data_IF_716546475341
#
_entry.id   IF_716546475341
#
_cell.length_a   1.000
_cell.length_b   1.000
_cell.length_c   1.000
_cell.angle_alpha   90.00
_cell.angle_beta   90.00
_cell.angle_gamma   90.00
#
_symmetry.space_group_name_H-M   'P 1'
#
loop_
_entity.id
_entity.type
_entity.pdbx_description
1 polymer ?
#
# COMPACT_ATOMS: atom_id res chain seq x y z
N UNK A 1 22.11 -19.60 -73.20
CA UNK A 1 22.28 -19.46 -72.47
C UNK A 1 21.80 -18.05 -72.05
N UNK A 2 21.46 -17.72 -71.17
CA UNK A 2 21.66 -17.67 -69.63
C UNK A 2 20.48 -17.50 -68.72
N UNK A 3 19.76 -18.41 -67.80
CA UNK A 3 18.51 -17.93 -67.21
C UNK A 3 19.05 -17.62 -65.83
N UNK A 4 18.33 -16.29 -65.96
CA UNK A 4 18.67 -15.82 -64.90
C UNK A 4 17.36 -16.16 -63.39
N UNK A 5 18.01 -16.99 -62.71
CA UNK A 5 17.25 -17.18 -61.34
C UNK A 5 17.14 -16.06 -60.07
N UNK A 6 15.61 -15.34 -60.10
CA UNK A 6 15.56 -15.06 -58.42
C UNK A 6 15.34 -15.83 -57.57
N UNK A 7 16.25 -15.75 -57.12
CA UNK A 7 15.92 -16.86 -55.27
C UNK A 7 15.14 -15.89 -54.41
N UNK A 8 13.94 -15.89 -54.82
CA UNK A 8 12.92 -15.80 -53.55
C UNK A 8 13.30 -16.75 -52.18
N UNK A 9 14.01 -15.74 -51.23
CA UNK A 9 13.98 -16.31 -49.86
C UNK A 9 12.82 -16.38 -49.11
N UNK A 10 12.48 -17.32 -49.10
CA UNK A 10 10.97 -17.98 -48.39
C UNK A 10 11.25 -17.95 -47.27
N UNK A 11 10.60 -16.63 -46.50
CA UNK A 11 11.13 -16.70 -44.83
C UNK A 11 9.70 -17.76 -44.45
N UNK A 12 10.50 -18.91 -43.92
CA UNK A 12 9.62 -19.71 -42.62
C UNK A 12 8.98 -18.89 -41.70
N UNK A 13 7.47 -18.78 -41.61
CA UNK A 13 6.83 -18.47 -41.24
C UNK A 13 6.38 -19.50 -40.40
N UNK A 14 7.01 -20.46 -39.20
CA UNK A 14 6.53 -21.47 -38.31
C UNK A 14 5.74 -20.42 -37.69
N UNK A 15 4.20 -20.73 -37.70
CA UNK A 15 3.02 -20.45 -36.98
C UNK A 15 3.27 -21.62 -36.15
N UNK A 16 3.91 -20.49 -34.96
CA UNK A 16 3.29 -20.96 -33.53
C UNK A 16 2.15 -21.30 -33.57
N UNK A 17 1.78 -22.73 -32.49
CA UNK A 17 0.84 -22.56 -32.14
C UNK A 17 0.03 -21.30 -31.09
N UNK A 18 -0.61 -20.83 -31.34
CA UNK A 18 -1.22 -20.01 -30.78
C UNK A 18 -2.12 -20.62 -28.96
N UNK A 19 -0.65 -20.56 -28.28
CA UNK A 19 -1.19 -21.29 -26.71
C UNK A 19 -2.35 -20.40 -26.08
N UNK A 20 -3.36 -20.67 -25.99
CA UNK A 20 -4.69 -20.52 -25.29
C UNK A 20 -4.15 -20.67 -23.83
N UNK A 21 -4.20 -19.44 -23.42
CA UNK A 21 -4.03 -18.91 -21.98
C UNK A 21 -4.92 -19.63 -20.47
N UNK A 22 -5.24 -20.68 -20.25
CA UNK A 22 -5.93 -21.82 -19.49
C UNK A 22 -5.74 -21.04 -18.22
N UNK A 23 -4.26 -21.22 -17.66
CA UNK A 23 -3.65 -21.06 -16.27
C UNK A 23 -3.07 -20.04 -15.92
N UNK A 24 -2.86 -19.28 -14.84
CA UNK A 24 -2.03 -18.81 -14.33
C UNK A 24 -0.36 -19.05 -14.51
N UNK A 25 -0.48 -20.10 -14.79
CA UNK A 25 1.52 -20.59 -15.23
C UNK A 25 1.68 -20.55 -16.37
N UNK A 26 0.19 -20.77 -17.31
CA UNK A 26 0.70 -20.48 -18.63
C UNK A 26 1.08 -19.16 -19.18
N UNK A 27 0.25 -18.08 -18.38
CA UNK A 27 0.63 -16.66 -18.58
C UNK A 27 1.65 -16.48 -17.89
N UNK A 28 2.65 -17.11 -17.17
CA UNK A 28 4.01 -16.85 -16.46
C UNK A 28 5.14 -17.49 -17.34
N UNK A 29 4.80 -18.96 -18.13
CA UNK A 29 5.36 -19.59 -18.77
C UNK A 29 5.53 -18.80 -20.15
N UNK A 30 4.37 -18.22 -21.16
CA UNK A 30 4.42 -17.28 -21.91
C UNK A 30 5.26 -16.16 -22.00
N UNK A 31 4.89 -15.14 -20.73
CA UNK A 31 6.33 -14.30 -20.08
C UNK A 31 7.54 -14.69 -20.02
N UNK A 32 7.97 -15.64 -19.63
CA UNK A 32 8.98 -16.17 -19.46
C UNK A 32 9.84 -16.58 -20.76
N UNK A 33 8.75 -17.38 -21.31
CA UNK A 33 9.23 -17.51 -23.00
C UNK A 33 9.80 -16.17 -23.86
N UNK A 34 8.95 -15.21 -23.57
CA UNK A 34 9.13 -13.91 -24.19
C UNK A 34 10.36 -13.30 -23.80
N UNK A 35 10.76 -13.37 -22.53
CA UNK A 35 12.22 -12.91 -21.90
C UNK A 35 13.11 -13.54 -22.29
N UNK A 36 13.12 -15.12 -22.31
CA UNK A 36 14.08 -15.64 -22.63
C UNK A 36 14.31 -15.91 -24.03
N UNK A 37 13.75 -15.22 -24.95
CA UNK A 37 13.60 -15.26 -26.36
C UNK A 37 15.10 -14.18 -26.51
N UNK A 38 15.34 -13.28 -25.72
CA UNK A 38 16.34 -12.12 -26.26
C UNK A 38 17.02 -11.77 -24.54
N UNK A 39 17.79 -12.48 -23.88
CA UNK A 39 18.15 -12.65 -23.03
C UNK A 39 19.17 -11.71 -22.81
N UNK A 40 20.00 -10.84 -23.83
CA UNK A 40 20.83 -9.48 -23.91
C UNK A 40 19.96 -8.27 -23.46
N UNK A 41 18.84 -8.12 -23.50
CA UNK A 41 17.70 -7.04 -23.42
C UNK A 41 17.76 -6.94 -22.04
N UNK A 42 18.00 -5.74 -21.37
CA UNK A 42 17.56 -5.06 -20.00
C UNK A 42 15.89 -5.34 -20.16
N UNK A 43 15.49 -5.87 -18.87
CA UNK A 43 14.23 -5.76 -18.32
C UNK A 43 13.86 -4.21 -17.88
N UNK A 44 13.48 -3.70 -18.36
CA UNK A 44 13.05 -2.51 -18.00
C UNK A 44 11.76 -2.40 -16.84
N UNK A 45 12.01 -2.65 -15.33
CA UNK A 45 10.71 -2.34 -14.58
C UNK A 45 10.05 -1.12 -14.34
N UNK A 46 8.99 -1.41 -14.79
CA UNK A 46 8.36 0.54 -14.94
C UNK A 46 8.25 0.57 -13.36
N UNK A 47 8.66 2.09 -12.68
CA UNK A 47 8.78 3.06 -11.67
C UNK A 47 7.17 3.60 -10.83
N UNK A 48 7.14 3.32 -10.01
CA UNK A 48 5.87 3.56 -9.34
C UNK A 48 4.95 4.57 -9.96
N UNK A 49 3.95 4.42 -10.03
CA UNK A 49 2.87 5.56 -10.42
C UNK A 49 3.19 6.72 -9.86
N UNK A 50 3.91 8.19 -10.27
CA UNK A 50 3.87 9.56 -9.96
C UNK A 50 2.53 10.11 -9.74
N UNK A 51 2.40 10.70 -8.21
CA UNK A 51 0.67 11.26 -8.19
C UNK A 51 0.49 12.34 -9.60
N UNK A 52 -0.48 12.67 -9.82
CA UNK A 52 -0.79 13.53 -10.79
C UNK A 52 -1.07 14.65 -9.97
N UNK A 53 0.20 15.50 -10.56
CA UNK A 53 0.59 17.06 -10.46
C UNK A 53 -0.28 17.63 -10.92
N UNK A 54 -1.06 18.83 -10.67
CA UNK A 54 -1.75 20.23 -11.50
C UNK A 54 -0.36 20.64 -12.39
N UNK A 55 -0.75 20.83 -13.63
CA UNK A 55 -0.03 21.69 -14.34
C UNK A 55 0.55 23.25 -13.95
N UNK A 56 1.95 23.47 -13.89
CA UNK A 56 2.38 24.41 -13.67
C UNK A 56 2.09 26.10 -14.59
N UNK A 57 1.65 26.68 -13.79
CA UNK A 57 1.59 28.11 -14.73
C UNK A 57 2.88 28.87 -15.07
N UNK A 58 2.61 29.24 -16.54
CA UNK A 58 3.85 29.88 -16.56
C UNK A 58 3.90 31.16 -16.66
N UNK A 59 5.12 31.79 -16.03
CA UNK A 59 5.34 32.95 -15.19
C UNK A 59 5.62 34.26 -16.33
N UNK A 60 5.56 34.21 -17.42
CA UNK A 60 5.01 35.13 -18.65
C UNK A 60 4.16 34.58 -19.63
N UNK A 61 3.24 35.71 -19.69
CA UNK A 61 2.05 35.49 -20.71
C UNK A 61 2.32 36.28 -21.77
N UNK A 62 2.78 35.99 -22.97
CA UNK A 62 3.42 37.08 -23.78
C UNK A 62 1.99 37.57 -24.90
N UNK A 63 1.07 37.03 -24.68
CA UNK A 63 0.07 37.56 -25.69
C UNK A 63 -0.93 38.21 -24.85
N UNK A 64 -0.65 39.28 -24.21
CA UNK A 64 -1.63 39.95 -23.38
C UNK A 64 -2.29 41.03 -24.26
N UNK A 65 -3.19 41.28 -24.45
CA UNK A 65 -4.13 42.54 -24.94
C UNK A 65 -4.28 43.63 -23.87
N UNK A 66 -4.47 44.79 -24.16
CA UNK A 66 -4.22 45.78 -23.34
C UNK A 66 -5.53 45.91 -22.65
N UNK A 67 -5.57 46.67 -21.75
CA UNK A 67 -6.71 46.37 -20.44
C UNK A 67 -7.46 46.89 -20.97
N UNK A 68 -8.03 48.64 -21.71
CA UNK A 68 -9.22 48.77 -22.62
C UNK A 68 -9.87 48.31 -23.94
N UNK A 69 -9.01 46.87 -24.03
CA UNK A 69 -9.08 46.87 -25.74
C UNK A 69 -10.33 45.33 -25.37
N UNK A 70 -11.26 45.66 -25.96
CA UNK A 70 -12.69 44.63 -26.18
C UNK A 70 -12.64 43.12 -26.51
N UNK A 71 -13.91 42.35 -25.98
CA UNK A 71 -13.59 41.18 -25.87
C UNK A 71 -13.11 40.51 -27.63
N UNK A 72 -12.00 40.21 -27.55
CA UNK A 72 -11.83 39.15 -28.99
C UNK A 72 -12.60 38.03 -29.03
N UNK A 73 -12.32 37.41 -30.19
CA UNK A 73 -13.50 36.01 -30.47
C UNK A 73 -12.76 34.89 -29.95
N UNK A 74 -11.60 34.91 -29.73
CA UNK A 74 -11.03 33.49 -29.14
C UNK A 74 -10.79 33.91 -27.42
N UNK A 75 -11.55 35.41 -26.84
CA UNK A 75 -11.28 35.48 -25.33
C UNK A 75 -11.90 34.14 -24.37
N UNK A 76 -13.25 33.65 -24.95
CA UNK A 76 -14.09 32.96 -24.24
C UNK A 76 -13.39 31.49 -24.59
N UNK A 77 -12.23 31.14 -25.29
CA UNK A 77 -11.98 29.66 -25.63
C UNK A 77 -10.64 29.89 -23.87
N UNK A 78 -9.92 30.85 -24.03
CA UNK A 78 -9.30 31.20 -23.23
C UNK A 78 -9.30 31.37 -21.99
N UNK A 79 -10.73 31.56 -21.16
CA UNK A 79 -11.52 31.71 -20.21
C UNK A 79 -11.83 30.08 -20.08
N UNK A 80 -12.66 29.59 -21.12
CA UNK A 80 -12.78 28.44 -20.66
C UNK A 80 -11.77 27.06 -20.61
N UNK A 81 -10.70 27.38 -21.06
CA UNK A 81 -9.37 26.39 -20.48
C UNK A 81 -8.93 27.01 -19.64
N UNK A 82 -8.70 28.09 -19.04
CA UNK A 82 -8.42 28.75 -17.21
C UNK A 82 -9.03 28.22 -16.49
N UNK A 83 -11.05 28.15 -16.66
CA UNK A 83 -11.79 27.72 -15.54
C UNK A 83 -11.33 26.58 -15.39
N UNK A 84 -11.31 25.58 -16.90
CA UNK A 84 -11.07 23.92 -16.25
C UNK A 84 -9.99 23.92 -15.44
N UNK A 85 -8.86 24.76 -16.06
CA UNK A 85 -7.35 24.53 -15.33
C UNK A 85 -7.51 24.84 -13.56
N UNK A 86 -8.39 25.96 -13.37
CA UNK A 86 -8.25 26.51 -12.14
C UNK A 86 -9.68 25.26 -11.34
N UNK A 87 -10.80 24.60 -12.25
CA UNK A 87 -11.65 24.01 -10.96
C UNK A 87 -10.52 22.72 -11.06
N UNK A 88 -9.81 22.14 -11.57
CA UNK A 88 -9.20 20.77 -11.78
C UNK A 88 -7.57 21.12 -10.72
N UNK A 89 -7.36 22.34 -10.65
CA UNK A 89 -6.44 23.21 -9.70
C UNK A 89 -7.02 22.73 -7.98
N UNK A 90 -8.34 23.20 -7.91
CA UNK A 90 -8.87 23.43 -6.78
C UNK A 90 -9.26 22.14 -6.29
N UNK A 91 -9.58 21.22 -7.22
CA UNK A 91 -10.50 19.91 -6.98
C UNK A 91 -9.23 19.04 -6.50
N UNK A 92 -8.26 19.18 -6.96
CA UNK A 92 -7.20 18.26 -6.45
C UNK A 92 -6.20 18.81 -5.30
N UNK A 93 -6.42 20.02 -5.22
CA UNK A 93 -6.10 20.45 -3.40
C UNK A 93 -6.60 20.06 -2.54
N UNK A 94 -8.48 20.12 -2.52
CA UNK A 94 -9.67 19.39 -1.83
C UNK A 94 -8.86 18.14 -1.72
N UNK A 95 -9.25 17.73 -2.81
CA UNK A 95 -8.62 15.74 -2.65
C UNK A 95 -7.62 15.69 -1.50
N UNK A 96 -6.62 16.27 -1.86
CA UNK A 96 -5.34 16.11 -1.33
C UNK A 96 -5.18 16.07 0.17
N UNK A 97 -5.80 17.57 0.76
CA UNK A 97 -6.30 17.92 2.13
C UNK A 97 -6.55 16.66 2.62
N UNK A 98 -8.06 16.43 1.77
CA UNK A 98 -8.88 15.09 2.50
C UNK A 98 -7.78 13.73 2.78
N UNK A 99 -7.16 13.65 1.93
CA UNK A 99 -6.43 12.18 1.85
C UNK A 99 -5.31 12.40 2.74
N UNK A 100 -4.61 13.73 3.31
CA UNK A 100 -3.61 13.92 3.97
C UNK A 100 -4.76 13.52 5.76
N UNK A 101 -5.98 14.39 5.79
CA UNK A 101 -6.32 14.30 6.61
C UNK A 101 -6.91 12.91 7.42
N UNK A 102 -7.34 12.09 6.38
CA UNK A 102 -7.10 10.38 6.60
C UNK A 102 -5.74 9.73 6.85
N UNK A 103 -5.47 9.68 6.15
CA UNK A 103 -4.41 9.61 6.47
C UNK A 103 -3.34 9.72 7.40
N UNK A 104 -3.32 11.06 8.76
CA UNK A 104 -3.16 11.49 9.73
C UNK A 104 -4.20 10.89 10.73
N UNK A 105 -5.26 10.59 10.54
CA UNK A 105 -6.07 10.16 11.46
C UNK A 105 -6.10 8.60 11.08
N UNK A 106 -5.94 7.80 10.29
CA UNK A 106 -5.76 6.36 10.25
C UNK A 106 -4.11 6.04 10.57
N UNK A 107 -2.84 6.80 11.09
CA UNK A 107 -1.90 7.05 12.00
C UNK A 107 -1.38 7.01 12.85
N UNK A 108 -2.32 8.22 13.31
CA UNK A 108 -2.67 7.87 14.96
C UNK A 108 -3.68 6.95 15.70
N UNK A 109 -4.60 6.59 14.73
CA UNK A 109 -5.76 5.11 15.58
C UNK A 109 -4.63 3.73 15.33
N UNK A 110 -3.89 4.05 14.57
CA UNK A 110 -2.74 2.66 14.49
C UNK A 110 -1.58 2.75 15.44
N UNK A 111 -1.10 4.07 16.01
CA UNK A 111 -0.05 4.22 17.01
C UNK A 111 -1.11 4.15 18.17
N UNK A 112 -2.15 4.43 18.61
CA UNK A 112 -3.38 4.30 19.60
C UNK A 112 -3.33 2.75 19.69
N UNK A 113 -3.55 1.71 18.98
CA UNK A 113 -3.80 0.46 18.69
C UNK A 113 -2.56 -0.13 19.44
N UNK A 114 -1.55 0.34 18.81
CA UNK A 114 -0.42 -0.28 19.34
C UNK A 114 0.56 -0.17 21.04
N UNK A 115 0.31 0.72 20.70
CA UNK A 115 0.28 1.37 22.52
C UNK A 115 -0.24 0.57 23.58
N UNK A 116 -1.74 0.57 23.50
CA UNK A 116 -3.18 -0.42 23.82
C UNK A 116 -2.20 -1.67 24.18
N UNK A 117 -2.08 -2.40 22.39
CA UNK A 117 -1.26 -3.69 22.48
C UNK A 117 0.08 -3.53 23.69
N UNK A 118 1.02 -2.91 23.57
CA UNK A 118 2.39 -3.18 24.19
C UNK A 118 2.01 -2.89 25.48
N UNK A 119 0.76 -1.70 26.03
CA UNK A 119 0.77 -1.93 27.30
C UNK A 119 -0.09 -3.10 27.96
N UNK A 120 -0.68 -3.44 27.34
CA UNK A 120 -1.57 -4.92 27.74
C UNK A 120 -0.24 -6.46 27.68
N UNK A 121 0.20 -5.99 26.92
CA UNK A 121 1.45 -6.82 26.79
C UNK A 121 2.91 -6.86 27.73
N UNK A 122 3.04 -5.68 28.15
CA UNK A 122 3.86 -5.68 28.78
C UNK A 122 3.33 -5.80 30.48
N UNK A 123 2.28 -5.67 30.77
CA UNK A 123 1.55 -5.86 31.79
C UNK A 123 1.38 -7.51 32.23
N UNK A 124 1.23 -7.85 31.33
CA UNK A 124 1.07 -9.63 31.23
C UNK A 124 2.97 -10.21 31.26
N UNK A 125 3.26 -9.44 30.42
CA UNK A 125 4.94 -9.79 30.75
C UNK A 125 5.77 -10.02 31.98
N UNK A 126 4.97 -8.50 32.73
CA UNK A 126 5.82 -8.14 33.76
C UNK A 126 5.21 -9.35 35.04
N UNK A 127 4.01 -9.12 34.55
CA UNK A 127 3.27 -10.32 35.77
C UNK A 127 4.25 -12.06 35.64
N UNK A 128 4.14 -12.45 34.38
CA UNK A 128 5.13 -13.64 34.18
C UNK A 128 6.56 -13.67 34.75
N UNK A 129 7.17 -12.22 34.32
CA UNK A 129 8.56 -12.25 35.31
C UNK A 129 8.67 -12.14 36.64
N UNK A 130 7.46 -11.47 37.17
CA UNK A 130 7.67 -11.69 38.68
C UNK A 130 7.85 -13.47 39.07
N UNK A 131 6.25 -13.59 38.57
CA UNK A 131 6.37 -15.02 38.87
C UNK A 131 7.41 -16.03 38.74
N UNK A 132 7.92 -16.29 37.35
CA UNK A 132 9.63 -16.42 37.38
C UNK A 132 10.64 -16.37 38.36
N UNK A 133 10.94 -15.10 38.44
CA UNK A 133 11.74 -14.96 39.89
C UNK A 133 11.35 -14.94 41.26
N UNK A 134 9.87 -15.21 41.26
CA UNK A 134 9.67 -16.43 42.86
C UNK A 134 10.05 -17.43 42.50
N UNK A 135 9.39 -17.96 41.54
CA UNK A 135 10.17 -19.62 41.42
C UNK A 135 11.42 -19.72 41.65
N UNK A 136 12.29 -19.25 40.85
CA UNK A 136 13.86 -19.30 41.00
C UNK A 136 14.33 -18.99 42.12
N UNK A 137 13.78 -18.65 43.23
CA UNK A 137 14.11 -18.17 44.34
C UNK A 137 13.59 -19.13 45.25
N UNK A 138 12.62 -19.79 45.67
CA UNK A 138 11.97 -20.72 46.31
C UNK A 138 12.82 -22.24 45.58
N UNK A 139 13.16 -22.24 45.11
CA UNK A 139 14.02 -23.44 43.89
C UNK A 139 15.29 -23.36 44.46
N UNK A 140 16.34 -22.31 44.79
CA UNK A 140 17.26 -21.66 45.43
C UNK A 140 16.81 -22.28 46.79
N UNK A 141 16.08 -21.60 47.28
CA UNK A 141 15.91 -21.60 49.09
C UNK A 141 15.49 -23.37 49.25
N UNK A 142 15.15 -24.07 48.44
CA UNK A 142 14.61 -25.27 48.40
C UNK A 142 16.36 -26.22 48.17
N UNK A 143 16.92 -25.67 47.47
CA UNK A 143 18.05 -26.27 47.01
C UNK A 143 19.15 -26.26 48.13
N UNK A 144 19.40 -25.19 49.08
CA UNK A 144 20.08 -24.69 50.18
C UNK A 144 19.48 -25.26 51.57
N UNK A 145 17.87 -25.46 51.53
CA UNK A 145 17.60 -26.26 52.84
C UNK A 145 17.51 -27.99 52.75
N UNK A 146 18.28 -28.52 51.59
CA UNK A 146 18.56 -30.02 51.40
C UNK A 146 17.49 -31.02 51.46
N UNK A 147 16.66 -30.16 51.00
CA UNK A 147 15.29 -31.29 50.80
C UNK A 147 15.27 -31.94 49.73
N UNK A 148 15.69 -33.02 49.45
CA UNK A 148 15.53 -33.69 48.21
C UNK A 148 13.63 -33.94 48.02
N UNK A 149 13.03 -33.75 47.36
CA UNK A 149 11.54 -33.89 46.77
C UNK A 149 11.70 -34.32 45.14
N UNK A 150 11.11 -35.84 45.04
CA UNK A 150 10.92 -36.56 44.30
C UNK A 150 9.73 -35.82 43.58
N UNK A 151 9.96 -35.94 42.01
CA UNK A 151 9.25 -35.92 40.74
C UNK A 151 8.58 -34.32 40.76
N UNK A 152 8.48 -33.61 39.35
CA UNK A 152 8.44 -32.55 38.80
C UNK A 152 6.69 -32.28 39.53
N UNK A 153 6.17 -30.71 39.62
CA UNK A 153 4.66 -30.53 39.65
C UNK A 153 4.61 -30.06 38.26
N UNK A 154 3.87 -30.92 37.59
CA UNK A 154 2.78 -30.56 36.69
C UNK A 154 2.72 -29.40 36.22
N UNK A 155 3.20 -28.62 34.73
CA UNK A 155 2.83 -27.20 34.52
C UNK A 155 0.98 -27.10 34.27
N UNK A 156 0.40 -27.41 34.70
CA UNK A 156 -1.03 -27.05 34.60
C UNK A 156 -1.85 -27.02 36.26
N UNK A 157 -1.86 -25.56 36.27
CA UNK A 157 -3.41 -24.81 37.25
C UNK A 157 -2.85 -23.69 37.81
N UNK A 158 -3.94 -22.83 37.38
CA UNK A 158 -3.88 -21.31 37.39
C UNK A 158 -3.85 -20.57 36.58
N UNK A 159 -4.27 -21.07 35.26
CA UNK A 159 -5.17 -19.81 34.10
C UNK A 159 -6.39 -19.36 34.29
N UNK A 160 -6.59 -19.13 35.71
CA UNK A 160 -8.13 -18.37 35.35
C UNK A 160 -8.29 -17.52 36.30
N UNK A 161 -9.27 -16.50 35.62
CA UNK A 161 -9.48 -14.95 36.03
C UNK A 161 -8.80 -13.87 36.56
N UNK A 162 -8.57 -13.15 36.11
CA UNK A 162 -8.58 -11.32 36.40
C UNK A 162 -8.83 -10.89 35.28
N UNK A 163 -9.43 -10.25 34.47
CA UNK A 163 -9.18 -8.44 33.60
C UNK A 163 -10.41 -9.66 32.13
N UNK A 164 -11.27 -9.73 32.47
CA UNK A 164 -12.75 -9.42 31.85
C UNK A 164 -13.22 -8.01 31.99
N UNK A 165 -12.71 -6.95 31.71
CA UNK A 165 -13.71 -5.77 31.64
C UNK A 165 -13.16 -5.20 30.10
N UNK A 166 -14.02 -4.74 29.77
CA UNK A 166 -14.78 -4.66 28.43
C UNK A 166 -13.94 -2.82 27.76
N UNK A 167 -13.84 -3.32 26.59
CA UNK A 167 -13.71 -1.84 25.62
C UNK A 167 -13.84 -2.39 24.43
N UNK A 168 -15.08 -3.30 24.13
CA UNK A 168 -15.51 -3.40 22.71
C UNK A 168 -16.48 -2.17 22.55
N UNK A 169 -15.72 -0.91 21.98
CA UNK A 169 -16.17 -0.05 21.34
C UNK A 169 -16.34 -0.60 19.90
N UNK A 170 -17.55 -1.21 19.41
CA UNK A 170 -18.22 -1.38 18.00
C UNK A 170 -18.05 0.10 17.46
N UNK A 171 -17.22 0.54 16.40
CA UNK A 171 -17.38 1.74 15.74
C UNK A 171 -18.15 1.44 14.33
N UNK A 172 -19.80 1.35 14.87
CA UNK A 172 -20.29 1.29 14.18
C UNK A 172 -20.46 3.02 13.20
N UNK A 173 -19.71 3.31 12.42
CA UNK A 173 -19.57 4.10 11.23
C UNK A 173 -20.79 4.04 10.83
N UNK A 174 -21.91 4.58 10.91
CA UNK A 174 -23.20 5.17 9.86
C UNK A 174 -22.79 6.31 9.38
N UNK A 175 -22.15 6.26 8.39
CA UNK A 175 -21.93 7.35 6.96
C UNK A 175 -23.60 7.69 6.28
N UNK A 176 -23.89 8.98 7.25
CA UNK A 176 -25.24 9.32 6.88
C UNK A 176 -24.63 10.45 5.99
N UNK A 177 -24.67 10.00 4.50
CA UNK A 177 -24.59 11.12 3.44
C UNK A 177 -25.55 12.16 3.35
N UNK A 178 -25.38 13.92 3.65
CA UNK A 178 -26.13 14.83 3.00
C UNK A 178 -26.12 14.92 1.78
N UNK A 179 -27.68 14.74 1.10
CA UNK A 179 -27.87 14.76 0.13
C UNK A 179 -28.48 16.22 -0.11
N UNK A 180 -27.59 16.97 -0.68
CA UNK A 180 -27.57 18.41 -1.54
C UNK A 180 -28.56 18.28 -2.65
N UNK A 181 -29.37 19.23 -3.02
CA UNK A 181 -30.25 19.28 -4.01
C UNK A 181 -29.31 19.34 -5.14
#
# INVERSE_FOLDING_TARGET
MKTEESSKKAGDGEEKPKTVKNTALDLQRMKLEKLMKNPEKPVVIPDRQKEKKTPHVPDFVRNVMGSSAGAGSGEFHVYRHLRRKEYARQKAIGEKGEKAAQDEAFQLKLLENQKQAEERTAKKRAKRLKKKKNLKKKKIENAKAGVKLTDPPSEESSLEDSDREESVKDCDGSESKPSEK
#
